data_IF_728780327821
#
_entry.id   IF_728780327821
#
_cell.length_a   1.000
_cell.length_b   1.000
_cell.length_c   1.000
_cell.angle_alpha   90.00
_cell.angle_beta   90.00
_cell.angle_gamma   90.00
#
_symmetry.space_group_name_H-M   'P 1'
#
loop_
_entity.id
_entity.type
_entity.pdbx_description
1 polymer ?
#
# COMPACT_ATOMS: atom_id res chain seq x y z
N UNK A 1 0.05 30.28 -2.21
CA UNK A 1 0.80 29.01 -2.44
C UNK A 1 -0.13 27.94 -2.35
N UNK A 2 -1.16 27.74 -3.23
CA UNK A 2 -2.66 26.83 -2.90
C UNK A 2 -1.73 25.21 -3.14
N UNK A 3 -1.15 25.38 -4.31
CA UNK A 3 -0.84 24.15 -5.21
C UNK A 3 0.35 22.84 -3.97
N UNK A 4 0.97 23.04 -3.45
CA UNK A 4 2.09 22.64 -2.73
C UNK A 4 1.08 21.62 -1.74
N UNK A 5 -0.13 22.44 -0.86
CA UNK A 5 -0.91 21.98 -0.02
C UNK A 5 -2.06 21.23 -0.54
N UNK A 6 -2.64 21.39 -1.59
CA UNK A 6 -3.28 20.77 -2.55
C UNK A 6 -2.33 19.22 -2.94
N UNK A 7 -1.28 19.73 -3.45
CA UNK A 7 -0.83 18.01 -3.93
C UNK A 7 -0.56 17.18 -2.59
N UNK A 8 0.09 17.59 -1.59
CA UNK A 8 -0.05 16.82 -0.06
C UNK A 8 -0.92 16.29 0.10
N UNK A 9 -2.46 17.11 0.26
CA UNK A 9 -3.57 16.42 0.48
C UNK A 9 -3.75 15.28 -0.40
N UNK A 10 -3.29 15.56 -1.46
CA UNK A 10 -4.21 14.40 -2.21
C UNK A 10 -2.87 13.00 -2.41
N UNK A 11 -1.65 13.49 -2.56
CA UNK A 11 -0.96 12.11 -1.67
C UNK A 11 -1.17 11.56 -0.29
N UNK A 12 -1.81 11.83 0.88
CA UNK A 12 -1.75 11.82 1.91
C UNK A 12 -3.48 11.02 1.49
N UNK A 13 -4.24 11.15 0.51
CA UNK A 13 -5.58 10.46 0.55
C UNK A 13 -5.65 9.31 -0.10
N UNK A 14 -4.53 9.37 -1.43
CA UNK A 14 -4.05 8.50 -2.06
C UNK A 14 -2.89 6.94 -1.19
N UNK A 15 -2.35 7.50 -0.03
CA UNK A 15 -1.78 6.98 0.67
C UNK A 15 -2.78 6.03 1.67
N UNK A 16 -3.97 7.12 2.16
CA UNK A 16 -4.87 6.42 3.02
C UNK A 16 -5.43 5.20 2.57
N UNK A 17 -6.17 5.12 0.76
CA UNK A 17 -7.17 4.62 0.58
C UNK A 17 -6.18 3.23 0.09
N UNK A 18 -4.84 3.68 -0.68
CA UNK A 18 -3.99 2.57 -0.46
C UNK A 18 -3.50 1.61 0.14
N UNK A 19 -3.62 2.26 1.95
CA UNK A 19 -2.92 1.31 2.87
C UNK A 19 -4.53 0.43 3.44
N UNK A 20 -5.78 1.29 2.91
CA UNK A 20 -6.80 0.43 3.30
C UNK A 20 -7.47 -1.19 2.60
N UNK A 21 -6.50 -0.52 1.15
CA UNK A 21 -6.58 -2.09 0.37
C UNK A 21 -5.67 -2.71 0.52
N UNK A 22 -4.41 -2.18 1.03
CA UNK A 22 -3.55 -3.61 1.31
C UNK A 22 -4.32 -4.11 3.00
N UNK A 23 -4.83 -3.41 3.80
CA UNK A 23 -5.33 -4.28 4.95
C UNK A 23 -6.41 -4.99 4.70
N UNK A 24 -6.79 -4.86 3.89
CA UNK A 24 -8.30 -5.80 3.36
C UNK A 24 -7.44 -6.62 2.30
N UNK A 25 -7.00 -6.51 1.83
CA UNK A 25 -6.19 -7.78 1.25
C UNK A 25 -5.30 -9.08 2.18
N UNK A 26 -4.72 -8.17 2.82
CA UNK A 26 -4.29 -9.15 4.08
C UNK A 26 -5.23 -9.75 4.98
N UNK A 27 -6.47 -9.10 5.12
CA UNK A 27 -7.47 -9.71 6.08
C UNK A 27 -7.95 -10.85 5.20
N UNK A 28 -8.25 -10.54 3.70
CA UNK A 28 -8.08 -12.13 2.70
C UNK A 28 -7.35 -12.46 2.60
N UNK A 29 -6.08 -12.25 2.41
CA UNK A 29 -4.93 -13.50 2.61
C UNK A 29 -4.74 -14.57 4.31
N UNK A 30 -5.41 -13.98 5.45
CA UNK A 30 -5.50 -14.82 6.47
C UNK A 30 -6.64 -15.48 6.41
N UNK A 31 -7.73 -15.45 6.02
CA UNK A 31 -8.71 -16.20 5.78
C UNK A 31 -8.94 -17.33 4.55
N UNK A 32 -7.34 -17.68 4.58
CA UNK A 32 -6.91 -18.85 3.15
C UNK A 32 -8.07 -19.00 2.26
N UNK A 33 -9.35 -17.87 2.47
CA UNK A 33 -9.86 -18.16 0.84
C UNK A 33 -9.25 -17.61 0.00
N UNK A 34 -8.13 -16.83 -0.44
CA UNK A 34 -7.49 -16.42 -1.39
C UNK A 34 -6.77 -17.14 -1.48
N UNK A 35 -5.81 -17.33 0.00
CA UNK A 35 -4.89 -19.04 -0.59
C UNK A 35 -5.15 -20.20 -1.44
N UNK A 36 -6.23 -20.68 -1.32
CA UNK A 36 -7.07 -21.96 -1.77
C UNK A 36 -7.51 -21.24 -3.37
N UNK A 37 -7.83 -20.10 -3.79
CA UNK A 37 -8.50 -20.06 -4.95
C UNK A 37 -7.22 -19.86 -5.64
N UNK A 38 -5.80 -18.89 -5.27
CA UNK A 38 -4.31 -18.62 -6.24
C UNK A 38 -3.91 -19.86 -6.18
N UNK A 39 -4.07 -20.82 -5.36
CA UNK A 39 -3.33 -22.35 -5.20
C UNK A 39 -3.63 -23.02 -6.21
N UNK A 40 -5.11 -22.77 -6.45
CA UNK A 40 -6.12 -23.80 -7.45
C UNK A 40 -6.03 -23.17 -9.17
N UNK A 41 -5.64 -21.70 -9.45
CA UNK A 41 -5.38 -21.19 -10.06
C UNK A 41 -4.22 -21.36 -10.63
N UNK A 42 -3.33 -21.00 -9.91
CA UNK A 42 -1.41 -21.17 -10.67
C UNK A 42 -0.87 -22.47 -9.90
N UNK A 43 -1.81 -23.36 -9.45
CA UNK A 43 -1.18 -24.92 -9.35
C UNK A 43 -0.04 -24.84 -8.66
N UNK A 44 0.26 -23.80 -7.68
CA UNK A 44 0.50 -23.64 -6.38
C UNK A 44 0.12 -24.46 -4.99
N UNK A 45 1.71 -25.11 -4.30
CA UNK A 45 1.26 -25.10 -3.00
C UNK A 45 0.61 -24.19 -1.99
N UNK A 46 -0.32 -24.34 -1.20
CA UNK A 46 -0.87 -23.73 -0.19
C UNK A 46 0.29 -22.77 0.28
N UNK A 47 1.34 -23.49 0.83
CA UNK A 47 2.11 -22.94 1.30
C UNK A 47 2.84 -21.57 0.84
N UNK A 48 3.30 -21.96 -0.52
CA UNK A 48 3.88 -21.41 -1.52
C UNK A 48 3.40 -20.07 -2.45
N UNK A 49 1.19 -20.42 -2.37
CA UNK A 49 0.92 -18.93 -2.44
C UNK A 49 0.54 -18.06 -0.86
N UNK A 50 0.70 -18.56 0.06
CA UNK A 50 0.76 -17.76 0.93
C UNK A 50 2.06 -17.23 1.31
N UNK A 51 2.97 -17.09 1.04
CA UNK A 51 4.74 -16.71 0.92
C UNK A 51 4.86 -16.12 0.05
N UNK A 52 4.53 -16.19 -1.35
CA UNK A 52 4.15 -15.25 -2.48
C UNK A 52 3.16 -13.57 -2.11
N UNK A 53 1.81 -14.34 -1.88
CA UNK A 53 0.96 -13.50 -1.15
C UNK A 53 1.69 -12.05 -0.41
N UNK A 54 2.57 -12.98 1.15
CA UNK A 54 3.04 -12.10 1.99
C UNK A 54 3.96 -11.22 1.50
N UNK A 55 4.91 -11.52 0.79
CA UNK A 55 5.47 -11.27 0.37
C UNK A 55 5.24 -9.69 -1.17
N UNK A 56 4.18 -10.52 -2.11
CA UNK A 56 3.65 -9.17 -3.05
C UNK A 56 2.95 -8.00 -2.15
N UNK A 57 1.98 -8.51 -0.79
CA UNK A 57 1.37 -7.18 -0.06
C UNK A 57 2.56 -6.39 0.86
N UNK A 58 3.87 -7.11 1.29
CA UNK A 58 5.04 -6.06 1.41
C UNK A 58 5.68 -5.28 0.57
N UNK A 59 5.30 -6.08 -0.65
CA UNK A 59 6.50 -4.93 -1.86
C UNK A 59 5.67 -3.83 -1.90
N UNK A 60 3.68 -3.98 -1.83
CA UNK A 60 2.53 -2.95 -2.28
C UNK A 60 2.99 -1.93 -1.08
N UNK A 61 3.14 -2.40 -0.15
CA UNK A 61 3.15 -1.18 1.75
C UNK A 61 4.13 -0.52 0.84
N UNK A 62 5.78 -0.92 0.69
CA UNK A 62 6.94 -0.53 0.95
C UNK A 62 6.49 0.42 -0.47
N UNK A 63 5.86 0.34 -1.63
CA UNK A 63 5.67 1.24 -2.74
C UNK A 63 5.02 2.22 -2.14
N UNK A 64 3.75 2.17 -1.56
CA UNK A 64 2.60 2.82 -0.92
C UNK A 64 3.64 4.10 -0.05
N UNK A 65 4.41 3.64 0.94
CA UNK A 65 5.04 4.88 1.60
C UNK A 65 6.36 5.52 0.70
N UNK A 66 6.97 4.98 -0.47
CA UNK A 66 8.05 5.37 -0.94
C UNK A 66 7.16 6.67 -1.99
N UNK A 67 5.88 5.96 -2.26
CA UNK A 67 5.16 7.17 -3.36
C UNK A 67 4.45 8.02 -3.08
N UNK A 68 3.92 7.71 -2.06
CA UNK A 68 2.34 8.50 -1.28
C UNK A 68 2.91 9.19 -0.04
N UNK A 69 3.32 8.59 0.84
CA UNK A 69 3.97 9.28 2.09
C UNK A 69 5.04 9.87 2.20
N UNK A 70 6.17 9.39 1.79
CA UNK A 70 7.46 10.19 1.63
C UNK A 70 7.36 11.38 0.88
N UNK A 71 6.76 11.28 0.11
CA UNK A 71 6.49 12.85 -1.48
C UNK A 71 5.95 14.06 -0.41
N UNK A 72 4.75 13.14 0.06
CA UNK A 72 4.00 14.32 1.39
C UNK A 72 4.49 14.57 2.64
N UNK A 73 5.43 14.10 2.92
CA UNK A 73 5.99 14.60 4.38
C UNK A 73 6.62 15.72 3.75
N UNK A 74 7.49 15.51 2.85
CA UNK A 74 8.58 16.45 2.16
C UNK A 74 8.07 17.52 1.45
N UNK A 75 7.26 17.84 0.97
CA UNK A 75 6.00 18.82 0.76
C UNK A 75 5.84 19.64 2.23
N UNK A 76 5.16 18.55 3.06
CA UNK A 76 4.88 19.19 4.34
C UNK A 76 5.92 20.01 5.30
N UNK A 77 7.04 19.49 5.27
CA UNK A 77 8.73 20.30 5.98
C UNK A 77 8.95 21.49 4.41
N UNK A 78 8.74 21.16 3.68
CA UNK A 78 8.97 22.62 2.45
C UNK A 78 8.12 23.36 2.76
N UNK A 79 7.15 23.42 3.00
CA UNK A 79 5.95 24.40 3.59
C UNK A 79 6.74 25.20 4.74
N UNK A 80 6.28 24.18 5.71
CA UNK A 80 7.16 24.79 7.09
C UNK A 80 8.04 25.41 7.08
N UNK A 81 9.05 25.52 6.14
CA UNK A 81 10.34 25.98 6.38
C UNK A 81 9.93 27.55 5.42
N UNK A 82 9.52 27.50 4.61
CA UNK A 82 8.76 29.01 4.10
C UNK A 82 7.89 29.45 4.49
N UNK A 83 7.16 28.92 5.89
CA UNK A 83 6.23 30.06 7.01
C UNK A 83 6.92 30.69 7.97
#
# INVERSE_FOLDING_TARGET
METPLRIRNVLFKAFIINLLVIIVAWLMSLSGVTSNAMATFFGFSADQTRMYMANVIGFWKVLNVVFFLVPAIAIHWEYRAKT
#
